data_IF_383765828997
#
_entry.id   IF_383765828997
#
_cell.length_a   1.000
_cell.length_b   1.000
_cell.length_c   1.000
_cell.angle_alpha   90.00
_cell.angle_beta   90.00
_cell.angle_gamma   90.00
#
_symmetry.space_group_name_H-M   'P 1'
#
loop_
_entity.id
_entity.type
_entity.pdbx_description
1 polymer ?
#
# COMPACT_ATOMS: atom_id res chain seq x y z
N UNK A 1 -6.13 -6.95 -7.47
CA UNK A 1 -5.81 -8.21 -6.38
C UNK A 1 -6.47 -7.42 -5.13
N UNK A 2 -7.07 -8.91 -4.45
CA UNK A 2 -7.60 -8.50 -3.28
C UNK A 2 -6.67 -8.91 -2.02
N UNK A 3 -6.94 -8.08 -1.47
CA UNK A 3 -5.26 -7.85 0.09
C UNK A 3 -5.87 -7.97 1.02
N UNK A 4 -6.32 -9.38 1.84
CA UNK A 4 -6.81 -9.56 2.96
C UNK A 4 -6.29 -8.57 4.11
N UNK A 5 -7.05 -8.09 5.29
CA UNK A 5 -6.88 -7.78 6.34
C UNK A 5 -5.78 -8.28 6.81
N UNK A 6 -4.22 -7.17 7.53
CA UNK A 6 -3.31 -7.46 7.96
C UNK A 6 -2.89 -8.24 7.01
N UNK A 7 -2.60 -8.42 5.76
CA UNK A 7 -1.52 -9.05 4.53
C UNK A 7 -0.46 -8.45 4.52
N UNK A 8 0.53 -8.26 4.44
CA UNK A 8 1.83 -7.78 4.57
C UNK A 8 1.95 -7.85 3.00
N UNK A 9 2.04 -6.51 2.37
CA UNK A 9 1.99 -6.56 0.50
C UNK A 9 2.77 -5.30 0.61
N UNK A 10 3.51 -5.68 -0.78
CA UNK A 10 4.46 -4.13 -1.55
C UNK A 10 4.37 -4.10 -3.14
N UNK A 11 4.03 -3.21 -3.63
CA UNK A 11 4.17 -3.02 -5.02
C UNK A 11 5.28 -2.52 -5.38
N UNK A 12 6.04 -2.85 -6.62
CA UNK A 12 6.88 -2.02 -7.42
C UNK A 12 6.32 -1.75 -9.27
N UNK A 13 6.87 -0.74 -9.30
CA UNK A 13 6.44 -0.94 -11.27
C UNK A 13 8.06 -1.30 -11.44
N UNK A 14 8.64 -2.72 -12.14
CA UNK A 14 9.74 -3.05 -12.66
C UNK A 14 10.27 -2.68 -13.94
N UNK A 15 8.80 -1.99 -14.54
CA UNK A 15 9.32 -1.37 -15.64
C UNK A 15 9.46 -0.14 -16.43
N UNK A 16 9.61 -0.17 -17.09
CA UNK A 16 10.12 1.58 -18.19
C UNK A 16 9.04 2.46 -18.37
N UNK A 17 7.87 1.95 -18.39
CA UNK A 17 7.02 2.97 -18.88
C UNK A 17 5.76 3.15 -17.36
N UNK A 18 5.25 4.28 -17.30
CA UNK A 18 4.23 5.03 -16.13
C UNK A 18 3.40 3.86 -15.76
N UNK A 19 3.25 3.29 -14.53
CA UNK A 19 2.23 2.65 -14.33
C UNK A 19 1.01 3.55 -13.62
N UNK A 20 -0.26 3.57 -14.13
CA UNK A 20 -1.57 3.87 -12.94
C UNK A 20 -2.04 2.97 -12.39
N UNK A 21 -2.21 2.55 -10.97
CA UNK A 21 -2.71 2.15 -9.69
C UNK A 21 -3.77 2.89 -9.37
N UNK A 22 -4.95 1.69 -9.76
CA UNK A 22 -6.39 2.12 -8.21
C UNK A 22 -6.28 1.47 -7.32
N UNK A 23 -6.01 2.28 -6.19
CA UNK A 23 -6.22 1.20 -5.09
C UNK A 23 -7.80 1.82 -4.43
N UNK A 24 -8.67 0.14 -4.02
CA UNK A 24 -10.03 0.84 -3.41
C UNK A 24 -9.88 -0.27 -2.27
N UNK A 25 -10.10 1.12 -0.67
CA UNK A 25 -9.97 0.41 0.18
C UNK A 25 -11.48 -0.09 0.79
N UNK A 26 -11.45 -0.72 1.47
CA UNK A 26 -12.77 -1.17 2.39
C UNK A 26 -12.73 -1.89 3.55
N UNK A 27 -13.64 -0.95 4.57
CA UNK A 27 -13.85 -1.20 5.75
C UNK A 27 -14.34 -0.02 6.38
N UNK A 28 -14.67 -0.35 7.50
CA UNK A 28 -15.26 0.64 8.35
C UNK A 28 -14.55 1.96 8.95
N UNK A 29 -13.46 1.72 9.23
CA UNK A 29 -12.07 3.18 9.25
C UNK A 29 -11.31 2.81 8.22
N UNK A 30 -10.71 4.12 7.94
CA UNK A 30 -9.79 4.20 6.91
C UNK A 30 -8.48 5.71 7.28
N UNK A 31 -7.70 4.64 8.41
CA UNK A 31 -7.07 5.99 9.05
C UNK A 31 -5.81 5.65 8.92
N UNK A 32 -4.85 6.79 8.82
CA UNK A 32 -3.22 6.70 8.84
C UNK A 32 -3.08 5.40 9.94
N UNK A 33 -3.61 6.23 11.09
CA UNK A 33 -3.31 4.83 12.03
C UNK A 33 -3.04 3.40 12.12
N UNK A 34 -4.04 3.35 10.91
CA UNK A 34 -4.17 2.16 10.54
C UNK A 34 -3.28 1.20 9.38
N UNK A 35 -1.99 2.11 9.28
CA UNK A 35 -1.48 1.65 8.35
C UNK A 35 -0.38 1.07 9.39
N UNK A 36 0.62 0.50 9.32
CA UNK A 36 1.43 -0.29 9.62
C UNK A 36 3.01 -0.45 8.57
N UNK A 37 3.60 0.69 8.67
CA UNK A 37 4.95 0.44 7.37
C UNK A 37 6.04 -0.43 8.21
N UNK A 38 6.45 -1.00 7.35
CA UNK A 38 7.20 -2.13 8.21
C UNK A 38 8.63 -2.18 7.25
N UNK A 39 8.70 -1.44 6.30
CA UNK A 39 9.81 -0.68 5.68
C UNK A 39 10.02 0.54 5.22
N UNK A 40 10.62 1.54 5.97
CA UNK A 40 10.72 3.35 4.95
C UNK A 40 11.70 3.60 4.17
N UNK A 41 11.70 2.80 3.04
CA UNK A 41 12.97 3.32 2.04
C UNK A 41 12.92 4.94 1.69
N UNK A 42 11.89 5.83 2.08
CA UNK A 42 11.48 6.60 1.34
C UNK A 42 11.74 7.80 2.80
N UNK A 43 11.95 7.38 4.02
CA UNK A 43 12.65 8.48 5.29
C UNK A 43 10.94 9.54 5.16
N UNK A 44 9.91 8.70 5.57
CA UNK A 44 8.73 9.80 5.98
C UNK A 44 8.39 9.80 7.41
N UNK A 45 9.38 9.23 8.19
CA UNK A 45 8.89 9.25 9.51
C UNK A 45 10.47 10.04 10.02
#
# INVERSE_FOLDING_TARGET
IYIPIGAVHRLENPGKIQLELIEVQTGSYLGEDDIIRIEDDYRRT
#
